data_IF_179310152046
#
_entry.id   IF_179310152046
#
_cell.length_a   1.000
_cell.length_b   1.000
_cell.length_c   1.000
_cell.angle_alpha   90.00
_cell.angle_beta   90.00
_cell.angle_gamma   90.00
#
_symmetry.space_group_name_H-M   'P 1'
#
loop_
_entity.id
_entity.type
_entity.pdbx_description
1 polymer ?
#
# COMPACT_ATOMS: atom_id res chain seq x y z
N UNK A 1 8.22 -19.20 -20.08
CA UNK A 1 9.86 -18.32 -19.86
C UNK A 1 10.07 -18.57 -18.59
N UNK A 2 11.63 -18.97 -18.63
CA UNK A 2 12.34 -19.83 -17.54
C UNK A 2 11.65 -19.18 -16.17
N UNK A 3 11.54 -19.97 -14.92
CA UNK A 3 11.62 -20.03 -13.58
C UNK A 3 13.03 -19.83 -13.32
N UNK A 4 13.79 -18.70 -13.23
CA UNK A 4 14.49 -18.49 -12.73
C UNK A 4 13.84 -18.10 -11.78
N UNK A 5 13.66 -18.26 -10.00
CA UNK A 5 12.90 -18.29 -9.10
C UNK A 5 12.87 -16.77 -8.79
N UNK A 6 11.96 -15.82 -8.29
CA UNK A 6 11.98 -14.76 -8.26
C UNK A 6 12.67 -14.26 -7.02
N UNK A 7 13.53 -13.15 -7.72
CA UNK A 7 14.69 -13.15 -6.35
C UNK A 7 14.66 -12.11 -4.96
N UNK A 8 13.07 -11.69 -4.92
CA UNK A 8 12.80 -11.03 -4.43
C UNK A 8 10.86 -11.56 -3.86
N UNK A 9 10.39 -10.93 -2.58
CA UNK A 9 8.89 -11.13 -2.08
C UNK A 9 8.21 -9.84 -2.30
N UNK A 10 7.22 -9.94 -2.99
CA UNK A 10 6.64 -8.36 -3.07
C UNK A 10 5.14 -8.31 -2.46
N UNK A 11 5.41 -7.81 -1.50
CA UNK A 11 4.00 -7.34 -0.37
C UNK A 11 2.93 -6.25 -0.71
N UNK A 12 1.98 -6.51 -1.47
CA UNK A 12 1.19 -5.15 -1.62
C UNK A 12 0.46 -4.81 -0.50
N UNK A 13 0.45 -3.49 0.05
CA UNK A 13 -0.42 -2.81 1.22
C UNK A 13 -1.48 -1.94 0.26
N UNK A 14 -2.68 -2.05 0.37
CA UNK A 14 -3.37 -1.41 -0.31
C UNK A 14 -5.03 -0.99 0.58
N UNK A 15 -5.44 0.23 -0.12
CA UNK A 15 -6.62 0.91 0.58
C UNK A 15 -6.55 2.03 0.12
N UNK A 16 -8.08 2.97 0.62
CA UNK A 16 -7.95 3.97 0.78
C UNK A 16 -7.28 5.28 1.02
N UNK A 17 -6.54 6.64 0.30
CA UNK A 17 -6.33 7.25 0.86
C UNK A 17 -6.57 7.40 2.56
N UNK A 18 -5.11 8.57 2.95
CA UNK A 18 -5.53 8.41 4.33
C UNK A 18 -6.04 6.82 5.38
N UNK A 19 -5.62 6.15 5.17
CA UNK A 19 -5.89 4.50 5.64
C UNK A 19 -5.08 4.17 6.94
N UNK A 20 -4.13 4.57 6.73
CA UNK A 20 -2.58 4.46 7.68
C UNK A 20 -1.59 3.44 6.97
N UNK A 21 -1.67 3.15 5.45
CA UNK A 21 -0.75 1.97 4.40
C UNK A 21 0.39 2.88 4.60
N UNK A 22 1.23 3.47 4.89
CA UNK A 22 2.50 4.22 4.95
C UNK A 22 3.33 4.43 6.53
N UNK A 23 2.39 4.36 7.00
CA UNK A 23 2.57 4.05 8.88
C UNK A 23 3.27 2.46 8.92
N UNK A 24 2.19 1.64 7.99
CA UNK A 24 1.77 0.27 8.47
C UNK A 24 3.66 -0.25 7.83
N UNK A 25 3.79 -0.08 6.55
CA UNK A 25 4.87 -0.21 5.70
C UNK A 25 6.20 0.29 6.34
N UNK A 26 6.05 1.21 6.92
CA UNK A 26 7.44 1.95 7.41
C UNK A 26 7.44 1.15 8.88
N UNK A 27 6.30 0.39 9.83
CA UNK A 27 7.06 0.08 11.24
C UNK A 27 7.25 -1.59 10.19
N UNK A 28 6.77 -2.49 9.38
CA UNK A 28 6.69 -3.60 8.77
C UNK A 28 8.30 -3.51 8.55
N UNK A 29 8.55 -2.70 7.61
CA UNK A 29 10.35 -2.75 7.24
C UNK A 29 11.09 -2.85 8.21
N UNK A 30 10.86 -1.74 9.27
CA UNK A 30 11.94 -1.88 10.64
C UNK A 30 11.69 -2.85 11.77
N UNK A 31 10.77 -3.16 11.22
CA UNK A 31 10.59 -5.20 12.15
C UNK A 31 11.00 -5.96 11.29
N UNK A 32 11.19 -6.43 10.02
CA UNK A 32 11.31 -7.47 8.91
C UNK A 32 13.02 -6.99 8.17
N UNK A 33 13.34 -8.19 8.89
CA UNK A 33 14.74 -7.73 8.14
C UNK A 33 14.90 -8.32 6.49
N UNK A 34 15.98 -7.00 5.75
CA UNK A 34 15.96 -7.43 4.30
C UNK A 34 14.73 -5.92 3.70
N UNK A 35 14.05 -5.53 4.14
CA UNK A 35 13.03 -4.99 3.63
C UNK A 35 13.19 -3.61 3.49
N UNK A 36 12.41 -3.56 2.33
CA UNK A 36 12.12 -2.26 1.62
C UNK A 36 10.90 -1.75 1.34
N UNK A 37 10.56 -0.20 1.28
CA UNK A 37 9.04 -0.11 0.53
C UNK A 37 9.60 0.82 -0.71
N UNK A 38 8.38 0.89 -1.48
CA UNK A 38 7.94 1.59 -3.15
C UNK A 38 6.47 1.85 -2.71
N UNK A 39 6.79 3.31 -3.21
CA UNK A 39 5.48 4.10 -2.92
C UNK A 39 5.07 3.87 -4.45
N UNK A 40 3.61 3.61 -4.77
CA UNK A 40 2.62 3.76 -5.46
C UNK A 40 2.64 5.76 -6.12
N UNK A 41 2.60 6.55 -5.13
CA UNK A 41 2.40 7.74 -4.80
C UNK A 41 4.10 8.44 -5.80
N UNK A 42 5.21 7.63 -5.68
CA UNK A 42 6.70 8.15 -6.39
C UNK A 42 6.34 7.77 -8.22
N UNK A 43 5.26 7.10 -8.21
CA UNK A 43 4.78 7.06 -9.86
C UNK A 43 3.71 7.78 -10.43
N UNK A 44 3.92 8.84 -9.38
CA UNK A 44 2.82 10.45 -10.12
C UNK A 44 3.33 11.06 -11.64
N UNK A 45 2.42 11.34 -12.28
CA UNK A 45 2.88 12.03 -13.39
C UNK A 45 3.27 13.33 -12.95
N UNK A 46 3.62 14.55 -13.76
CA UNK A 46 4.01 16.06 -13.55
C UNK A 46 2.31 16.51 -13.44
N UNK A 47 2.42 17.42 -12.24
CA UNK A 47 1.31 18.63 -12.75
C UNK A 47 0.85 18.81 -13.34
N UNK A 48 0.84 18.76 -14.37
CA UNK A 48 0.45 19.40 -15.93
C UNK A 48 -0.18 18.00 -16.36
N UNK A 49 0.38 16.73 -16.39
CA UNK A 49 -0.39 15.33 -16.73
C UNK A 49 -1.14 14.83 -15.83
N UNK A 50 -1.86 15.46 -14.79
CA UNK A 50 -2.73 14.82 -13.69
C UNK A 50 -4.25 15.29 -14.40
N UNK A 51 -4.88 14.47 -14.58
CA UNK A 51 -6.41 14.12 -15.22
C UNK A 51 -7.40 15.59 -14.21
N UNK A 52 -8.08 16.56 -15.17
CA UNK A 52 -8.89 17.36 -14.26
C UNK A 52 -10.47 17.06 -14.90
N UNK A 53 -11.23 16.70 -13.87
CA UNK A 53 -12.47 16.52 -13.51
C UNK A 53 -13.45 17.69 -14.32
N UNK A 54 -14.72 17.00 -14.20
CA UNK A 54 -15.63 17.65 -14.63
C UNK A 54 -15.92 19.06 -14.15
N UNK A 55 -15.42 19.66 -12.67
CA UNK A 55 -15.61 20.88 -11.84
C UNK A 55 -14.35 21.09 -12.23
N UNK A 56 -13.19 21.27 -13.02
CA UNK A 56 -11.80 22.02 -13.12
C UNK A 56 -10.68 21.30 -11.79
N UNK A 57 -11.14 20.46 -11.55
CA UNK A 57 -10.37 19.95 -10.49
C UNK A 57 -9.38 19.08 -10.35
N UNK A 58 -7.93 19.03 -10.25
CA UNK A 58 -7.34 17.72 -10.49
C UNK A 58 -7.44 16.44 -9.83
N UNK A 59 -7.63 15.66 -10.45
CA UNK A 59 -7.89 14.28 -9.96
C UNK A 59 -6.40 13.75 -9.52
N UNK A 60 -6.05 13.78 -8.58
CA UNK A 60 -4.62 12.86 -7.98
C UNK A 60 -5.11 11.50 -7.39
N UNK A 61 -6.20 11.18 -7.65
CA UNK A 61 -6.78 9.76 -6.74
C UNK A 61 -7.34 8.98 -7.63
N UNK A 62 -6.47 9.12 -8.69
CA UNK A 62 -7.02 7.97 -10.03
C UNK A 62 -5.95 7.60 -10.89
N UNK A 63 -5.84 6.40 -11.87
CA UNK A 63 -5.10 5.47 -12.41
C UNK A 63 -4.56 6.44 -13.53
N UNK A 64 -5.73 7.68 -14.01
CA UNK A 64 -4.72 8.42 -15.04
C UNK A 64 -3.88 9.71 -14.29
N UNK A 65 -3.75 9.48 -12.86
CA UNK A 65 -2.79 10.46 -12.06
C UNK A 65 -1.42 9.44 -12.30
N UNK A 66 -1.52 8.31 -12.55
CA UNK A 66 0.01 7.61 -12.36
C UNK A 66 0.82 7.01 -13.98
N UNK A 67 1.44 7.13 -13.54
CA UNK A 67 2.81 6.08 -14.88
C UNK A 67 2.46 4.86 -14.54
N UNK A 68 1.29 3.82 -14.85
CA UNK A 68 1.57 2.91 -14.90
C UNK A 68 2.35 1.80 -15.23
N UNK A 69 2.71 2.16 -16.62
CA UNK A 69 3.96 1.58 -17.59
C UNK A 69 5.32 1.14 -16.60
N UNK A 70 5.78 2.62 -15.68
CA UNK A 70 6.67 2.84 -14.93
C UNK A 70 6.61 1.63 -13.59
N UNK A 71 5.79 1.85 -13.45
CA UNK A 71 5.41 1.15 -11.87
C UNK A 71 5.55 -0.65 -12.20
N UNK A 72 4.77 -0.94 -13.25
CA UNK A 72 4.92 -2.62 -13.83
C UNK A 72 6.35 -2.93 -13.93
N UNK A 73 6.74 -2.08 -15.06
CA UNK A 73 8.50 -2.21 -15.20
C UNK A 73 9.31 -2.06 -14.27
N UNK A 74 8.90 -1.06 -12.90
CA UNK A 74 9.70 -0.84 -11.70
C UNK A 74 9.48 -2.59 -10.71
N UNK A 75 8.03 -2.95 -10.72
CA UNK A 75 7.99 -4.17 -10.29
C UNK A 75 8.61 -5.77 -10.60
N UNK A 76 8.38 -5.55 -12.37
CA UNK A 76 8.90 -6.86 -12.89
C UNK A 76 10.55 -6.55 -12.65
N UNK A 77 11.30 -5.28 -12.60
CA UNK A 77 12.44 -5.23 -12.78
C UNK A 77 13.05 -5.73 -10.97
N UNK A 78 12.36 -5.33 -9.86
CA UNK A 78 12.77 -5.86 -8.55
C UNK A 78 12.62 -7.27 -8.32
N UNK A 79 11.40 -7.93 -8.84
CA UNK A 79 10.95 -9.43 -9.25
C UNK A 79 12.46 -10.16 -9.74
N UNK A 80 13.03 -9.81 -11.01
CA UNK A 80 14.01 -10.21 -11.64
C UNK A 80 15.18 -10.18 -11.13
N UNK A 81 15.90 -9.10 -10.64
CA UNK A 81 16.93 -8.52 -9.69
C UNK A 81 17.16 -8.62 -8.00
N UNK A 82 16.24 -8.22 -7.43
CA UNK A 82 16.17 -8.41 -6.25
C UNK A 82 16.60 -6.93 -5.69
N UNK A 83 16.45 -6.03 -6.11
CA UNK A 83 16.76 -4.61 -5.67
C UNK A 83 15.70 -3.10 -6.63
N UNK A 84 16.00 -2.43 -6.04
CA UNK A 84 15.24 -1.10 -6.93
C UNK A 84 16.25 -0.65 -7.86
N UNK A 85 14.92 -0.38 -9.03
CA UNK A 85 15.54 0.47 -9.78
C UNK A 85 16.62 1.78 -9.21
N UNK A 86 17.98 1.70 -10.10
CA UNK A 86 18.72 2.75 -9.29
C UNK A 86 18.44 3.98 -9.34
N UNK A 87 17.47 4.57 -10.73
CA UNK A 87 17.07 5.82 -10.89
C UNK A 87 16.21 6.18 -10.14
N UNK A 88 15.00 5.03 -9.75
CA UNK A 88 14.04 5.65 -8.87
C UNK A 88 14.33 5.90 -7.28
N UNK A 89 13.98 7.41 -7.17
CA UNK A 89 13.96 8.40 -5.90
C UNK A 89 12.64 8.36 -5.22
N UNK A 90 12.89 7.37 -4.15
CA UNK A 90 11.34 8.04 -3.26
C UNK A 90 10.73 9.62 -2.81
N UNK A 91 9.63 9.48 -3.38
CA UNK A 91 8.98 11.13 -3.00
C UNK A 91 8.58 11.49 -1.41
N UNK A 92 8.13 10.11 -1.79
CA UNK A 92 6.86 10.11 -0.46
C UNK A 92 7.81 9.84 1.02
N UNK A 93 9.08 9.46 1.19
CA UNK A 93 10.26 9.45 2.07
C UNK A 93 10.41 10.64 2.73
N UNK A 94 9.64 11.82 1.80
CA UNK A 94 10.33 13.24 2.08
C UNK A 94 8.74 13.98 2.97
N UNK A 95 7.87 13.32 2.92
CA UNK A 95 6.45 13.94 3.86
C UNK A 95 6.80 13.50 4.92
N UNK A 96 5.93 14.00 6.26
CA UNK A 96 6.35 14.15 7.10
C UNK A 96 5.37 13.18 7.64
N UNK A 97 5.28 12.05 8.58
CA UNK A 97 4.66 11.35 9.06
C UNK A 97 4.37 11.69 10.80
N UNK A 98 2.99 12.03 11.34
CA UNK A 98 2.79 12.34 12.63
C UNK A 98 3.27 11.46 13.21
N UNK A 99 3.42 10.92 14.76
CA UNK A 99 3.77 10.34 15.71
C UNK A 99 2.44 8.92 15.64
N UNK A 100 2.75 7.70 15.32
CA UNK A 100 2.10 6.44 14.97
C UNK A 100 1.38 6.06 15.59
N UNK A 101 1.31 6.23 17.35
CA UNK A 101 0.79 5.99 18.37
C UNK A 101 0.76 4.73 18.69
N UNK A 102 1.97 3.71 18.19
CA UNK A 102 2.44 2.45 18.58
C UNK A 102 2.88 2.18 19.76
N UNK A 103 2.84 1.11 20.59
CA UNK A 103 3.48 0.37 21.25
C UNK A 103 4.82 -0.15 20.72
N UNK A 104 6.13 0.86 21.33
CA UNK A 104 6.96 0.54 21.07
C UNK A 104 7.74 -0.73 21.61
N UNK A 105 7.36 -1.48 22.83
CA UNK A 105 8.15 -2.87 22.98
C UNK A 105 7.38 -3.65 22.36
N UNK A 106 6.22 -3.47 22.15
CA UNK A 106 5.33 -4.39 21.14
C UNK A 106 5.96 -5.02 19.58
N UNK A 107 6.15 -3.44 19.23
CA UNK A 107 7.19 -3.33 18.03
C UNK A 107 8.75 -4.21 18.35
N UNK A 108 9.64 -3.88 19.19
CA UNK A 108 10.63 -4.26 19.48
C UNK A 108 10.79 -5.78 19.64
N UNK A 109 9.90 -6.78 20.06
CA UNK A 109 9.25 -7.56 20.05
C UNK A 109 9.18 -8.72 18.70
N UNK A 110 8.20 -7.98 18.17
CA UNK A 110 7.81 -8.14 16.69
C UNK A 110 9.20 -8.12 16.10
N UNK A 111 10.12 -7.43 16.09
CA UNK A 111 11.26 -7.02 15.65
C UNK A 111 12.10 -8.62 15.82
N UNK A 112 12.34 -8.73 17.31
CA UNK A 112 13.34 -9.38 18.01
C UNK A 112 12.66 -10.69 17.63
N UNK A 113 11.40 -11.40 17.42
CA UNK A 113 10.83 -12.41 16.58
C UNK A 113 11.47 -12.62 15.12
N UNK A 114 11.20 -11.41 14.24
CA UNK A 114 11.38 -11.73 13.13
C UNK A 114 12.54 -11.81 12.90
N UNK A 115 13.90 -11.39 13.78
CA UNK A 115 15.44 -11.93 13.22
C UNK A 115 15.62 -13.55 13.64
N UNK A 116 14.91 -14.11 14.37
CA UNK A 116 14.75 -15.19 14.84
C UNK A 116 14.17 -16.11 14.16
N UNK A 117 13.07 -15.77 14.05
CA UNK A 117 12.01 -16.67 12.78
C UNK A 117 12.75 -16.67 11.48
N UNK A 118 12.81 -15.56 10.69
CA UNK A 118 13.32 -15.00 9.15
C UNK A 118 14.80 -15.47 9.39
N UNK A 119 15.72 -15.92 9.95
CA UNK A 119 17.10 -15.94 9.89
C UNK A 119 17.79 -16.71 8.62
N UNK A 120 16.95 -17.53 8.84
CA UNK A 120 16.89 -18.72 7.32
C UNK A 120 16.36 -17.97 5.92
N UNK A 121 15.53 -17.17 5.93
CA UNK A 121 14.89 -16.33 4.95
C UNK A 121 15.40 -15.02 4.30
N UNK A 122 16.50 -14.76 5.56
CA UNK A 122 17.08 -13.27 5.54
C UNK A 122 17.79 -12.86 4.26
N UNK A 123 18.50 -13.92 3.42
CA UNK A 123 18.96 -13.54 1.98
C UNK A 123 17.58 -13.40 0.63
N UNK A 124 16.74 -13.60 1.07
CA UNK A 124 15.45 -13.05 0.32
C UNK A 124 15.08 -11.53 0.36
N UNK A 125 15.31 -10.14 -0.47
CA UNK A 125 14.71 -9.23 -0.56
C UNK A 125 13.58 -9.27 -0.31
N UNK A 126 12.70 -8.08 0.65
CA UNK A 126 11.28 -8.43 0.54
C UNK A 126 10.96 -6.82 0.39
N UNK A 127 10.04 -6.45 -0.12
CA UNK A 127 9.82 -5.58 -0.83
C UNK A 127 7.95 -5.07 -0.82
N UNK A 128 7.49 -4.24 0.49
CA UNK A 128 6.51 -3.56 0.37
C UNK A 128 6.59 -2.62 -0.47
N UNK A 129 5.14 -2.45 -1.10
CA UNK A 129 4.25 -1.79 -2.37
C UNK A 129 3.53 -0.94 -1.76
N UNK A 130 3.63 -0.01 -0.94
CA UNK A 130 2.74 1.17 -0.19
C UNK A 130 1.67 2.04 -1.20
N UNK A 131 0.12 1.56 -1.91
CA UNK A 131 -0.22 2.03 -3.02
C UNK A 131 -1.72 2.15 -2.67
N UNK A 132 -3.27 3.31 -2.75
CA UNK A 132 -3.90 3.12 -2.50
C UNK A 132 -4.81 2.56 -4.43
N UNK A 133 -4.46 2.13 -4.98
CA UNK A 133 -4.67 1.79 -6.32
C UNK A 133 -4.45 0.27 -6.38
N UNK A 134 -3.35 -0.15 -6.17
CA UNK A 134 -2.68 -1.54 -6.10
C UNK A 134 -3.64 -2.48 -6.41
N UNK A 135 -4.97 -2.35 -5.30
CA UNK A 135 -6.05 -3.59 -5.59
C UNK A 135 -7.23 -3.34 -6.32
N UNK A 136 -7.25 -2.16 -6.86
CA UNK A 136 -8.42 -1.40 -7.73
C UNK A 136 -8.76 -2.64 -8.59
N UNK A 137 -9.84 -2.26 -9.30
CA UNK A 137 -10.67 -3.89 -10.65
C UNK A 137 -9.34 -3.83 -11.78
N UNK A 138 -9.15 -2.13 -12.07
CA UNK A 138 -8.15 -2.03 -13.24
C UNK A 138 -6.66 -2.48 -13.24
N UNK A 139 -6.05 -3.09 -11.97
CA UNK A 139 -4.85 -2.95 -11.54
C UNK A 139 -4.46 -4.13 -11.33
N UNK A 140 -5.63 -5.55 -12.25
CA UNK A 140 -6.13 -6.78 -11.73
C UNK A 140 -4.35 -7.74 -12.27
N UNK A 141 -3.76 -6.89 -13.42
CA UNK A 141 -2.15 -7.43 -13.81
C UNK A 141 -1.25 -7.16 -12.67
N UNK A 142 -1.14 -5.84 -12.16
CA UNK A 142 0.01 -5.38 -11.27
C UNK A 142 -0.84 -6.29 -9.67
N UNK A 143 -2.19 -6.03 -9.54
CA UNK A 143 -2.74 -7.49 -8.40
C UNK A 143 -1.98 -8.77 -8.12
N UNK A 144 -1.40 -9.09 -9.01
CA UNK A 144 -1.34 -10.64 -9.43
C UNK A 144 0.39 -10.54 -9.39
N UNK A 145 0.81 -9.57 -9.24
CA UNK A 145 2.32 -9.71 -8.91
C UNK A 145 2.99 -9.63 -7.64
N UNK A 146 1.82 -9.52 -6.36
CA UNK A 146 2.37 -9.74 -5.12
C UNK A 146 2.06 -11.17 -4.54
N UNK A 147 2.65 -11.47 -3.90
CA UNK A 147 3.11 -12.61 -3.05
C UNK A 147 1.78 -12.48 -2.07
N UNK A 148 2.23 -11.25 -1.24
CA UNK A 148 1.20 -11.40 0.00
C UNK A 148 0.48 -10.08 -0.06
N UNK A 149 -1.09 -9.90 -0.11
CA UNK A 149 -1.52 -8.86 -0.02
C UNK A 149 -2.39 -8.23 1.08
N UNK A 150 -1.90 -7.37 1.65
CA UNK A 150 -2.62 -6.63 2.33
C UNK A 150 -3.90 -5.41 2.67
N UNK A 151 -5.07 -5.58 2.62
CA UNK A 151 -5.89 -4.80 2.33
C UNK A 151 -6.28 -3.77 3.11
N UNK A 152 -5.67 -2.47 3.63
CA UNK A 152 -6.52 -1.64 4.88
C UNK A 152 -7.75 -0.79 4.22
N UNK A 153 -8.72 -1.10 5.24
CA UNK A 153 -10.08 -0.13 5.07
C UNK A 153 -9.59 1.10 6.59
N UNK A 154 -10.68 1.67 5.57
CA UNK A 154 -11.31 2.99 6.88
C UNK A 154 -12.62 3.87 6.41
N UNK A 155 -13.35 4.05 7.54
CA UNK A 155 -14.67 4.93 6.76
C UNK A 155 -15.03 5.99 6.40
N UNK A 156 -15.62 6.34 5.68
CA UNK A 156 -15.34 8.08 5.48
C UNK A 156 -14.84 9.00 5.86
N UNK A 157 -15.56 9.09 7.52
CA UNK A 157 -15.29 10.09 8.48
C UNK A 157 -13.88 9.99 8.45
N UNK A 158 -13.23 9.17 9.30
CA UNK A 158 -11.76 9.10 9.35
C UNK A 158 -11.00 9.59 8.20
N UNK A 159 -10.95 9.12 6.98
CA UNK A 159 -10.37 9.40 5.68
C UNK A 159 -10.37 10.92 5.56
N UNK A 160 -11.81 11.11 5.74
CA UNK A 160 -12.11 12.92 5.59
C UNK A 160 -11.50 13.59 6.60
N UNK A 161 -11.44 13.25 8.12
CA UNK A 161 -10.60 14.17 9.33
C UNK A 161 -9.28 13.86 9.01
N UNK A 162 -8.41 12.75 8.46
CA UNK A 162 -7.03 12.74 8.08
C UNK A 162 -6.51 13.61 6.78
N UNK A 163 -7.67 13.49 5.91
CA UNK A 163 -6.80 13.98 4.68
C UNK A 163 -7.04 15.52 4.57
N UNK A 164 -8.15 16.31 5.32
CA UNK A 164 -8.22 17.68 5.65
C UNK A 164 -7.56 18.04 6.98
N UNK A 165 -6.70 16.93 7.48
CA UNK A 165 -5.33 18.08 8.45
C UNK A 165 -4.15 17.56 7.64
N UNK A 166 -4.02 17.43 6.80
CA UNK A 166 -2.82 17.28 6.04
C UNK A 166 -2.83 18.78 5.92
N UNK A 167 -1.33 18.74 5.62
CA UNK A 167 -0.75 20.95 5.42
C UNK A 167 -0.95 20.92 4.13
N UNK A 168 -0.61 19.52 3.31
CA UNK A 168 -0.39 19.62 1.64
C UNK A 168 0.59 18.56 1.35
N UNK A 169 0.55 18.57 -0.02
CA UNK A 169 1.45 17.81 -0.92
C UNK A 169 2.72 17.86 -1.30
N UNK A 170 3.96 17.37 -1.32
CA UNK A 170 4.97 17.56 -2.32
C UNK A 170 4.99 17.00 -3.69
N UNK A 171 4.93 17.73 -4.84
CA UNK A 171 4.61 17.24 -5.91
C UNK A 171 5.84 17.33 -6.80
N UNK A 172 5.42 16.70 -7.98
CA UNK A 172 7.40 16.76 -8.74
C UNK A 172 7.25 18.19 -9.02
N UNK A 173 6.25 19.27 -9.25
CA UNK A 173 6.95 20.24 -9.89
C UNK A 173 6.41 22.03 -8.79
N UNK A 174 6.20 21.38 -7.67
CA UNK A 174 6.02 22.18 -6.38
C UNK A 174 5.05 21.69 -5.54
N UNK A 175 3.97 22.15 -4.84
CA UNK A 175 3.09 21.87 -3.60
C UNK A 175 1.29 21.90 -4.16
N UNK A 176 0.76 20.93 -3.72
CA UNK A 176 -0.74 20.21 -4.04
C UNK A 176 -1.03 20.89 -2.62
N UNK A 177 -2.21 21.39 -2.71
CA UNK A 177 -3.18 21.62 -1.13
C UNK A 177 -4.84 21.12 -1.75
N UNK A 178 -5.49 19.79 -1.16
CA UNK A 178 -6.90 20.06 -1.42
C UNK A 178 -7.76 21.07 -1.43
N UNK A 179 -8.33 21.17 -2.67
CA UNK A 179 -9.22 22.10 -2.28
C UNK A 179 -10.51 21.71 -1.41
N UNK A 180 -11.25 23.00 -0.72
CA UNK A 180 -12.64 22.55 0.29
C UNK A 180 -13.45 21.46 -0.84
N UNK A 181 -14.09 20.04 -0.15
CA UNK A 181 -14.92 19.18 -0.80
C UNK A 181 -14.25 18.01 -1.67
N UNK A 182 -12.76 18.73 -1.44
CA UNK A 182 -12.47 16.89 -2.11
C UNK A 182 -12.13 15.73 -1.93
N UNK A 183 -11.85 15.41 -0.74
CA UNK A 183 -12.52 14.05 -0.10
C UNK A 183 -13.36 13.67 -0.71
N UNK A 184 -14.91 13.90 -0.43
CA UNK A 184 -16.09 13.86 -0.97
C UNK A 184 -15.83 13.60 -2.19
N UNK A 185 -15.98 14.47 -3.07
CA UNK A 185 -16.20 14.63 -4.38
C UNK A 185 -14.51 13.54 -5.42
N UNK A 186 -13.77 13.14 -5.04
CA UNK A 186 -12.76 13.21 -6.00
C UNK A 186 -12.04 11.80 -4.88
N UNK A 187 -11.45 12.03 -3.49
CA UNK A 187 -10.89 10.69 -2.95
C UNK A 187 -11.89 9.67 -2.59
N UNK A 188 -12.92 9.93 -2.08
CA UNK A 188 -14.11 8.68 -2.04
C UNK A 188 -15.01 8.24 -2.88
N UNK A 189 -14.99 9.00 -4.01
CA UNK A 189 -15.77 8.61 -4.95
C UNK A 189 -14.96 7.84 -5.76
N UNK A 190 -13.36 8.11 -6.03
CA UNK A 190 -12.43 7.49 -6.83
C UNK A 190 -12.35 5.62 -5.72
N UNK A 191 -12.47 5.72 -4.81
CA UNK A 191 -12.37 4.67 -3.98
C UNK A 191 -13.25 3.62 -4.08
N UNK A 192 -14.40 4.59 -3.91
CA UNK A 192 -15.68 3.99 -4.38
C UNK A 192 -16.09 3.11 -5.58
N UNK A 193 -14.91 3.83 -6.71
CA UNK A 193 -15.58 3.84 -8.02
C UNK A 193 -14.59 1.98 -7.91
N UNK A 194 -13.53 2.20 -8.11
CA UNK A 194 -12.32 1.62 -8.41
C UNK A 194 -12.17 0.45 -7.39
N UNK A 195 -12.87 -0.11 -6.04
CA UNK A 195 -12.88 -0.87 -5.67
C UNK A 195 -14.56 -1.77 -4.94
N UNK A 196 -14.89 -0.46 -5.58
CA UNK A 196 -16.56 -1.91 -5.34
C UNK A 196 -17.02 -3.12 -5.69
N UNK A 197 -16.36 -3.34 -6.43
CA UNK A 197 -16.15 -5.31 -6.59
C UNK A 197 -15.55 -6.24 -5.58
N UNK A 198 -15.02 -5.62 -4.62
CA UNK A 198 -14.65 -6.39 -3.41
C UNK A 198 -15.90 -5.88 -2.36
N UNK A 199 -16.87 -5.14 -2.32
CA UNK A 199 -17.36 -4.87 -1.15
C UNK A 199 -18.94 -5.43 -2.21
N UNK A 200 -20.25 -5.83 -1.06
CA UNK A 200 -21.50 -6.42 -1.53
C UNK A 200 -22.03 -4.78 -1.71
N UNK A 201 -22.90 -5.41 -2.65
CA UNK A 201 -23.73 -4.18 -3.40
C UNK A 201 -22.95 -2.98 -3.99
N UNK A 202 -21.43 -3.43 -3.96
CA UNK A 202 -20.64 -1.81 -4.04
C UNK A 202 -20.24 -0.97 -2.87
N UNK A 203 -20.89 -1.18 -1.54
CA UNK A 203 -20.66 -0.30 -0.66
C UNK A 203 -19.78 -0.36 -0.35
N UNK A 204 -18.60 0.58 -0.31
CA UNK A 204 -17.15 0.55 0.02
C UNK A 204 -16.94 0.29 1.91
N UNK A 205 -18.20 1.28 2.68
CA UNK A 205 -18.35 1.10 3.85
C UNK A 205 -19.09 -0.47 4.57
N UNK A 206 -19.79 -1.13 3.51
CA UNK A 206 -20.34 -2.25 4.37
C UNK A 206 -19.32 -3.29 4.00
N UNK A 207 -19.77 -4.65 3.66
CA UNK A 207 -18.94 -5.89 3.78
C UNK A 207 -18.31 -5.96 2.26
N UNK A 208 -17.58 -7.15 3.07
CA UNK A 208 -16.45 -7.21 1.81
C UNK A 208 -17.40 -8.53 0.98
N UNK A 209 -16.88 -8.60 0.16
CA UNK A 209 -17.38 -10.16 -0.80
C UNK A 209 -16.41 -11.11 0.20
N UNK A 210 -16.30 -11.76 0.86
CA UNK A 210 -15.28 -12.56 1.78
C UNK A 210 -14.78 -13.48 1.04
N UNK A 211 -15.53 -14.38 0.09
CA UNK A 211 -15.17 -15.93 -1.01
C UNK A 211 -14.12 -14.90 -2.22
N UNK A 212 -14.84 -13.84 -2.49
CA UNK A 212 -13.58 -13.23 -3.47
C UNK A 212 -12.77 -12.63 -3.33
N UNK A 213 -12.73 -11.90 -1.68
CA UNK A 213 -11.20 -11.89 -1.24
C UNK A 213 -10.22 -13.18 -0.71
N UNK A 214 -10.65 -14.40 -0.64
CA UNK A 214 -10.09 -15.43 -0.64
C UNK A 214 -9.55 -16.10 -1.67
N UNK A 215 -10.71 -15.53 -2.97
CA UNK A 215 -10.10 -16.25 -4.68
C UNK A 215 -8.92 -15.51 -4.97
N UNK A 216 -9.19 -13.78 -4.54
CA UNK A 216 -8.04 -12.90 -5.15
C UNK A 216 -6.81 -12.87 -3.82
N UNK A 217 -6.68 -13.29 -3.00
CA UNK A 217 -6.00 -13.83 -1.86
C UNK A 217 -5.82 -12.50 -1.35
N UNK A 218 -6.59 -11.94 -1.02
CA UNK A 218 -6.38 -10.17 -0.60
C UNK A 218 -6.53 -10.62 0.83
N UNK A 219 -5.96 -10.85 2.16
CA UNK A 219 -5.86 -10.22 3.16
C UNK A 219 -6.42 -9.34 3.68
N UNK A 220 -7.90 -8.77 4.17
CA UNK A 220 -8.35 -8.05 4.40
C UNK A 220 -8.12 -7.62 6.13
N UNK A 221 -7.42 -6.58 6.99
CA UNK A 221 -7.34 -6.09 8.33
C UNK A 221 -8.89 -6.18 9.09
N UNK A 222 -8.88 -7.21 10.05
CA UNK A 222 -10.51 -6.70 10.77
C UNK A 222 -10.39 -5.47 11.68
N UNK A 223 -11.78 -4.42 11.26
CA UNK A 223 -11.93 -3.39 11.28
C UNK A 223 -11.55 -2.77 13.06
N UNK A 224 -11.69 -4.23 13.93
CA UNK A 224 -11.12 -3.66 15.05
C UNK A 224 -9.27 -3.88 15.36
N UNK A 225 -9.05 -4.24 14.08
CA UNK A 225 -7.39 -4.01 14.12
C UNK A 225 -6.99 -2.65 13.83
N UNK A 226 -7.94 -2.45 12.69
CA UNK A 226 -7.40 -1.08 11.42
C UNK A 226 -7.56 0.63 12.71
N UNK A 227 -8.23 0.09 14.05
CA UNK A 227 -8.17 1.52 14.39
C UNK A 227 -7.30 1.64 15.32
N UNK A 228 -6.33 0.47 15.76
CA UNK A 228 -5.28 0.15 16.72
C UNK A 228 -3.64 0.00 15.90
N UNK A 229 -3.09 0.57 15.63
CA UNK A 229 -1.74 0.45 14.51
C UNK A 229 -0.54 -0.28 15.07
N UNK A 230 -0.85 -0.94 16.32
CA UNK A 230 -0.12 -1.83 17.14
C UNK A 230 -0.80 -3.56 16.99
N UNK A 231 -2.34 -3.53 16.55
CA UNK A 231 -2.52 -4.68 16.30
C UNK A 231 -2.75 -4.58 14.59
N UNK A 232 -2.91 -3.76 14.13
CA UNK A 232 -2.14 -3.68 12.51
C UNK A 232 -1.34 -4.36 12.20
N UNK A 233 0.21 -3.60 12.98
CA UNK A 233 1.26 -4.43 12.63
C UNK A 233 1.21 -5.51 13.20
N UNK A 234 0.74 -6.14 14.03
CA UNK A 234 0.58 -7.17 14.54
C UNK A 234 0.32 -8.54 13.69
N UNK A 235 -0.90 -8.52 13.04
CA UNK A 235 -1.90 -8.60 12.18
C UNK A 235 -0.81 -9.19 10.83
N UNK A 236 -0.47 -7.81 10.27
CA UNK A 236 0.24 -7.48 8.75
C UNK A 236 1.68 -8.42 8.68
N UNK A 237 2.33 -8.19 10.02
CA UNK A 237 3.35 -9.12 10.39
C UNK A 237 3.66 -10.34 10.47
N UNK A 238 2.27 -11.39 10.66
CA UNK A 238 1.88 -12.51 11.33
C UNK A 238 1.72 -13.14 9.65
N UNK A 239 1.00 -12.28 8.92
CA UNK A 239 0.90 -12.62 7.73
C UNK A 239 2.19 -13.08 6.48
N UNK A 240 2.80 -11.59 6.72
CA UNK A 240 3.96 -12.00 6.01
C UNK A 240 4.87 -13.14 6.32
N UNK A 241 5.02 -12.73 7.87
CA UNK A 241 5.99 -14.36 8.41
C UNK A 241 5.74 -15.44 8.03
N UNK A 242 4.34 -15.98 7.68
CA UNK A 242 4.07 -17.05 7.52
C UNK A 242 4.16 -16.83 5.87
N UNK A 243 3.98 -16.50 5.23
CA UNK A 243 4.12 -16.91 3.91
C UNK A 243 6.13 -16.35 3.59
N UNK A 244 6.58 -15.87 4.38
CA UNK A 244 7.98 -15.82 4.51
C UNK A 244 8.89 -17.50 5.23
N UNK A 245 8.14 -17.94 6.10
CA UNK A 245 8.45 -19.07 6.37
C UNK A 245 8.12 -20.27 5.49
N UNK A 246 7.09 -20.16 4.91
CA UNK A 246 6.23 -21.18 4.17
C UNK A 246 7.45 -21.38 2.39
N UNK A 247 7.70 -20.30 2.42
CA UNK A 247 8.82 -20.20 1.07
C UNK A 247 9.92 -20.40 1.61
N UNK A 248 10.48 -20.44 2.65
CA UNK A 248 11.73 -20.88 3.06
C UNK A 248 11.82 -22.74 3.48
N UNK A 249 10.84 -23.49 3.63
CA UNK A 249 10.62 -24.57 3.60
C UNK A 249 10.78 -25.62 2.34
N UNK A 250 9.84 -24.66 1.36
CA UNK A 250 10.11 -25.14 -0.41
C UNK A 250 11.30 -25.05 -1.21
#
# INVERSE_FOLDING_TARGET
>A
MSTSGNKAVLIGVSGVSSSGKTTLARLLRDIIPNTFILHEDDFYKTDQEIPVNEDGVQDWDCLGSLDLDLLEKALDFIKTHGYLPPDLESKEDKNAVGESGVDRQRVAGLRDAAHQKLKSSSNVPVFIIDGFLLFSQEMKHIRELFDVKLFLRANHKTVKQRREARTGYVTLEGFWEDPPGYVDSVVWANYAKDHAFLFEDGDVEGQLRDELCQELKIDTAPLAVQTNMTECVTWAYEKISNHLSERAAN
#
